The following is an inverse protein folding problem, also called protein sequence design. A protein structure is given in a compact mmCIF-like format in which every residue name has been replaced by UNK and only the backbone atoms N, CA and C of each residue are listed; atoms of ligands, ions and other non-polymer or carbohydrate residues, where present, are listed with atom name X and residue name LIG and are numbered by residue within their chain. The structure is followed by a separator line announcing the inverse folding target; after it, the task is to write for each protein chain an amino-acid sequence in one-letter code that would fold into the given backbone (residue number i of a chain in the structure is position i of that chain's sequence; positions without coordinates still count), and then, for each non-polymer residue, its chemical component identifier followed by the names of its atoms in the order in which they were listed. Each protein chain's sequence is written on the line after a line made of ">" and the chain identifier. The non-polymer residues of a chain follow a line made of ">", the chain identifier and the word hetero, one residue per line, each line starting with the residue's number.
data_IF_788123921136
#
_entry.id   IF_788123921136
#
_cell.length_a   1.000
_cell.length_b   1.000
_cell.length_c   1.000
_cell.angle_alpha   90.00
_cell.angle_beta   90.00
_cell.angle_gamma   90.00
#
_symmetry.space_group_name_H-M   'P 1'
#
loop_
_entity.id
_entity.type
_entity.pdbx_description
1 polymer ?
#
# COMPACT_ATOMS: atom_id res chain seq x y z
N UNK A 1 -19.77 78.81 26.21
CA UNK A 1 -18.39 78.19 25.66
C UNK A 1 -18.41 76.41 25.97
N UNK A 2 -17.90 76.15 25.13
CA UNK A 2 -18.80 74.16 24.83
C UNK A 2 -17.61 73.77 24.08
N UNK A 3 -16.81 73.42 24.54
CA UNK A 3 -15.28 72.87 24.59
C UNK A 3 -16.01 71.15 24.26
N UNK A 4 -15.22 70.62 22.82
CA UNK A 4 -15.45 69.53 21.67
C UNK A 4 -14.50 69.02 22.25
N UNK A 5 -14.17 67.94 23.06
CA UNK A 5 -13.20 67.40 22.99
C UNK A 5 -13.17 66.21 21.67
N UNK A 6 -12.27 65.71 21.29
CA UNK A 6 -12.20 65.17 20.04
C UNK A 6 -11.21 63.95 20.26
N UNK A 7 -12.09 62.52 20.40
CA UNK A 7 -11.59 61.38 21.01
C UNK A 7 -11.09 61.16 19.53
N UNK A 8 -9.41 60.76 19.76
CA UNK A 8 -8.81 59.77 18.31
C UNK A 8 -9.39 58.71 18.89
N UNK A 9 -10.06 57.83 17.69
CA UNK A 9 -9.82 56.55 17.85
C UNK A 9 -8.64 55.88 17.38
N UNK A 10 -7.61 55.34 18.15
CA UNK A 10 -6.30 54.89 17.60
C UNK A 10 -6.84 53.57 17.04
N UNK A 11 -7.09 53.07 15.47
CA UNK A 11 -7.40 52.12 15.01
C UNK A 11 -6.36 50.94 15.05
N UNK A 12 -6.05 49.60 16.29
CA UNK A 12 -5.02 49.16 16.71
C UNK A 12 -4.90 48.26 15.34
N UNK A 13 -3.64 48.67 14.90
CA UNK A 13 -2.95 47.92 12.84
C UNK A 13 -2.81 46.28 13.84
N UNK A 14 -2.92 45.57 14.39
CA UNK A 14 -3.23 44.50 15.38
C UNK A 14 -3.87 43.41 14.81
N UNK A 15 -4.53 43.48 13.90
CA UNK A 15 -6.06 42.60 13.90
C UNK A 15 -5.60 42.04 12.45
N UNK A 16 -4.49 42.80 11.40
CA UNK A 16 -4.82 41.86 10.05
C UNK A 16 -3.57 40.75 9.49
N UNK A 17 -2.92 41.09 10.57
CA UNK A 17 -1.49 39.37 10.50
C UNK A 17 -2.02 38.14 10.86
N UNK A 18 -3.30 38.40 11.61
CA UNK A 18 -3.60 36.75 11.82
C UNK A 18 -4.69 36.24 11.11
N UNK A 19 -5.26 37.34 10.63
CA UNK A 19 -6.31 36.15 9.06
C UNK A 19 -5.11 36.19 8.01
N UNK A 20 -4.54 36.59 7.82
CA UNK A 20 -3.19 36.32 6.77
C UNK A 20 -2.17 34.74 6.89
N UNK A 21 -2.80 34.72 7.94
CA UNK A 21 -1.18 33.29 8.54
C UNK A 21 -2.51 31.79 8.26
N UNK A 22 -4.04 32.04 8.88
CA UNK A 22 -4.80 31.06 8.71
C UNK A 22 -4.90 30.90 7.42
N UNK A 23 -5.17 31.89 6.16
CA UNK A 23 -5.02 31.50 5.04
C UNK A 23 -4.36 30.59 4.44
N UNK A 24 -2.72 30.78 4.40
CA UNK A 24 -1.96 29.75 4.12
C UNK A 24 -1.23 28.51 4.59
N UNK A 25 -2.22 28.17 5.99
CA UNK A 25 -2.46 27.06 6.37
C UNK A 25 -3.40 26.14 5.57
N UNK A 26 -4.44 26.85 4.89
CA UNK A 26 -5.42 26.38 4.63
C UNK A 26 -5.86 25.61 3.00
N UNK A 27 -4.37 26.90 2.55
CA UNK A 27 -4.26 26.14 0.96
C UNK A 27 -3.74 24.63 1.25
N UNK A 28 -2.94 23.84 1.67
CA UNK A 28 -2.26 22.56 2.18
C UNK A 28 -3.18 21.92 2.05
N UNK A 29 -4.42 21.77 2.49
CA UNK A 29 -5.40 20.69 2.41
C UNK A 29 -6.00 20.21 1.77
N UNK A 30 -5.87 20.86 0.73
CA UNK A 30 -6.60 20.29 -0.88
C UNK A 30 -5.38 19.33 -2.16
N UNK A 31 -4.38 19.29 -1.95
CA UNK A 31 -3.81 18.21 -3.18
C UNK A 31 -4.55 17.31 -2.41
N UNK A 32 -5.47 17.14 -3.48
CA UNK A 32 -6.17 15.62 -4.23
C UNK A 32 -5.05 15.23 -4.88
N UNK A 33 -4.53 13.98 -4.17
CA UNK A 33 -3.42 12.86 -4.62
C UNK A 33 -4.33 12.70 -6.32
N UNK A 34 -3.49 13.47 -6.84
CA UNK A 34 -3.64 12.75 -8.43
C UNK A 34 -3.52 10.29 -8.12
N UNK A 35 -4.75 10.25 -8.52
CA UNK A 35 -4.30 8.91 -8.63
C UNK A 35 -3.58 8.34 -9.50
N UNK A 36 -3.41 9.29 -10.34
CA UNK A 36 -2.50 8.99 -11.85
C UNK A 36 -0.81 9.36 -11.57
N UNK A 37 -0.98 9.68 -10.70
CA UNK A 37 0.42 10.40 -10.70
C UNK A 37 1.31 8.96 -10.58
N UNK A 38 2.34 9.25 -11.21
CA UNK A 38 3.27 8.09 -10.95
C UNK A 38 3.80 7.42 -9.32
N UNK A 39 3.60 6.76 -8.76
CA UNK A 39 3.73 6.30 -7.55
C UNK A 39 5.32 5.91 -7.06
N UNK A 40 5.94 6.14 -6.16
CA UNK A 40 7.66 6.14 -6.22
C UNK A 40 7.27 4.68 -5.54
N UNK A 41 8.60 3.69 -5.90
CA UNK A 41 9.07 2.68 -5.74
C UNK A 41 9.27 2.66 -3.92
N UNK A 42 8.79 1.54 -3.66
CA UNK A 42 9.34 1.23 -2.26
C UNK A 42 10.75 1.69 -1.26
N UNK A 43 10.86 2.35 -0.51
CA UNK A 43 12.46 2.57 -0.04
C UNK A 43 12.97 0.71 0.36
N UNK A 44 14.14 0.38 -0.04
CA UNK A 44 14.63 -0.46 0.00
C UNK A 44 14.70 -1.63 1.41
N UNK A 45 14.60 -0.52 2.41
CA UNK A 45 14.22 -1.07 3.78
C UNK A 45 12.91 -2.19 3.86
N UNK A 46 12.02 -1.64 3.02
CA UNK A 46 10.58 -2.05 2.89
C UNK A 46 10.66 -3.27 2.13
N UNK A 47 11.67 -3.51 1.00
CA UNK A 47 11.62 -4.27 0.09
C UNK A 47 12.74 -5.57 0.50
N UNK A 48 13.04 -5.25 1.63
CA UNK A 48 13.85 -6.52 2.03
C UNK A 48 13.29 -7.20 2.82
N UNK A 49 11.77 -6.83 3.40
CA UNK A 49 11.19 -7.90 3.82
C UNK A 49 10.11 -8.59 2.87
N UNK A 50 9.61 -8.71 1.85
CA UNK A 50 9.70 -9.64 0.88
C UNK A 50 10.61 -10.98 1.19
N UNK A 51 10.17 -11.65 1.07
CA UNK A 51 10.15 -13.46 0.85
C UNK A 51 11.73 -13.40 -0.12
N UNK A 52 12.31 -14.77 0.25
CA UNK A 52 13.55 -14.61 -0.87
C UNK A 52 13.11 -15.25 -2.01
N UNK A 53 13.91 -14.79 -3.09
CA UNK A 53 13.51 -15.61 -4.28
C UNK A 53 12.18 -14.76 -4.75
N UNK A 54 10.96 -14.15 -4.04
CA UNK A 54 10.42 -13.03 -4.97
C UNK A 54 10.70 -11.65 -5.33
N UNK A 55 10.64 -11.59 -6.84
CA UNK A 55 11.14 -10.21 -7.27
C UNK A 55 10.09 -9.84 -7.95
N UNK A 56 10.30 -8.49 -8.10
CA UNK A 56 8.68 -8.10 -9.21
C UNK A 56 9.13 -7.42 -9.97
N UNK A 57 10.84 -7.47 -10.39
CA UNK A 57 11.42 -6.87 -11.46
C UNK A 57 10.27 -6.99 -12.89
N UNK A 58 10.21 -7.97 -13.25
CA UNK A 58 9.27 -8.18 -14.32
C UNK A 58 7.84 -7.97 -14.72
N UNK A 59 7.65 -7.73 -13.30
CA UNK A 59 5.59 -7.17 -12.65
C UNK A 59 5.51 -6.11 -13.23
N UNK A 60 6.18 -4.92 -12.17
CA UNK A 60 6.32 -3.84 -12.30
C UNK A 60 6.67 -3.46 -11.15
N UNK A 61 6.29 -1.86 -10.22
CA UNK A 61 6.98 -1.05 -9.58
C UNK A 61 6.20 -1.36 -7.92
N UNK A 62 7.03 -2.00 -7.04
CA UNK A 62 6.52 -2.49 -5.44
C UNK A 62 6.68 -0.69 -5.01
N UNK A 63 5.72 -0.56 -4.54
CA UNK A 63 5.05 0.72 -4.27
C UNK A 63 5.28 0.69 -2.50
N UNK A 64 4.90 -0.22 -1.85
CA UNK A 64 5.22 -0.40 -0.37
C UNK A 64 5.41 -2.41 -0.11
N UNK A 65 5.94 -2.27 0.79
CA UNK A 65 6.45 -3.49 1.32
C UNK A 65 5.99 -3.46 2.91
N UNK A 66 4.90 -4.29 3.59
CA UNK A 66 4.90 -4.45 5.02
C UNK A 66 5.45 -5.64 5.60
N UNK A 67 5.31 -6.10 6.85
CA UNK A 67 5.25 -7.40 7.31
C UNK A 67 4.95 -7.09 8.75
N UNK A 68 3.86 -7.94 8.77
CA UNK A 68 3.04 -7.99 10.33
C UNK A 68 3.24 -9.83 10.59
N UNK A 69 3.76 -9.96 12.04
CA UNK A 69 3.12 -11.16 12.44
C UNK A 69 3.98 -12.01 11.59
N UNK A 70 3.22 -12.80 10.51
CA UNK A 70 3.69 -13.54 9.50
C UNK A 70 3.12 -13.66 8.09
N UNK A 71 2.64 -12.42 8.06
CA UNK A 71 1.90 -11.74 6.90
C UNK A 71 2.83 -10.92 6.20
N UNK A 72 3.44 -11.13 5.02
CA UNK A 72 3.98 -9.69 4.12
C UNK A 72 2.78 -9.50 3.50
N UNK A 73 2.55 -8.23 2.91
CA UNK A 73 1.67 -7.56 2.42
C UNK A 73 2.61 -6.58 0.80
N UNK A 74 2.19 -6.77 -0.04
CA UNK A 74 3.29 -6.03 -0.89
C UNK A 74 2.67 -5.15 -1.98
N UNK A 75 2.27 -4.30 -1.81
CA UNK A 75 1.76 -3.55 -2.99
C UNK A 75 2.36 -2.61 -4.18
N UNK A 76 1.59 -3.40 -5.48
CA UNK A 76 2.63 -2.81 -6.74
C UNK A 76 1.91 -1.85 -7.69
N UNK A 77 2.23 -1.70 -8.56
CA UNK A 77 2.11 -1.05 -9.68
C UNK A 77 2.57 -1.25 -11.22
N UNK A 78 1.39 -1.70 -11.86
CA UNK A 78 2.15 -2.27 -13.32
C UNK A 78 1.42 -1.29 -14.88
N UNK A 79 1.77 -1.43 -15.76
CA UNK A 79 1.15 -1.02 -16.98
C UNK A 79 0.65 -2.49 -17.61
N UNK A 80 1.33 -3.43 -17.73
CA UNK A 80 0.95 -4.68 -18.10
C UNK A 80 -0.43 -5.24 -18.38
N UNK A 81 -0.97 -5.76 -19.49
CA UNK A 81 -1.45 -6.88 -19.35
C UNK A 81 -1.86 -7.54 -18.32
N UNK A 82 -3.45 -7.05 -17.70
CA UNK A 82 -4.09 -8.55 -16.60
C UNK A 82 -3.01 -9.98 -16.35
N UNK A 83 -4.03 -10.66 -18.24
CA UNK A 83 -3.54 -11.71 -18.04
C UNK A 83 -2.03 -12.16 -18.18
N UNK A 84 -0.96 -11.04 -18.45
CA UNK A 84 0.53 -11.55 -18.59
C UNK A 84 1.06 -11.10 -16.95
N UNK A 85 0.43 -9.96 -16.27
CA UNK A 85 0.72 -10.00 -14.65
C UNK A 85 0.51 -11.22 -13.71
N UNK A 86 -0.43 -11.55 -14.25
CA UNK A 86 -0.84 -13.14 -13.12
C UNK A 86 -0.02 -14.02 -13.41
N UNK A 87 0.09 -14.52 -14.55
CA UNK A 87 1.28 -15.53 -14.95
C UNK A 87 2.65 -14.83 -14.21
N UNK A 88 3.35 -13.62 -14.84
CA UNK A 88 4.38 -12.95 -13.82
C UNK A 88 4.33 -13.38 -12.10
N UNK A 89 3.32 -13.09 -11.83
CA UNK A 89 2.99 -13.41 -10.26
C UNK A 89 3.23 -14.63 -9.81
N UNK A 90 2.45 -15.43 -10.39
CA UNK A 90 2.82 -17.24 -10.23
C UNK A 90 4.16 -17.55 -10.27
N UNK A 91 4.86 -17.06 -11.12
CA UNK A 91 5.63 -17.39 -11.50
C UNK A 91 7.38 -16.40 -10.39
N UNK A 92 6.55 -15.67 -10.02
CA UNK A 92 7.63 -14.97 -8.95
C UNK A 92 7.38 -15.63 -7.03
N UNK A 93 6.11 -16.04 -7.44
CA UNK A 93 5.68 -16.89 -5.90
C UNK A 93 6.41 -18.11 -6.12
N UNK A 94 6.13 -18.72 -7.21
CA UNK A 94 6.91 -19.93 -7.41
C UNK A 94 8.49 -19.82 -6.69
N UNK A 95 9.07 -18.92 -7.87
CA UNK A 95 9.96 -19.22 -7.42
C UNK A 95 10.83 -19.04 -6.20
N UNK A 96 9.65 -17.65 -5.05
CA UNK A 96 10.09 -17.74 -3.88
C UNK A 96 9.35 -19.29 -2.59
N UNK A 97 9.12 -20.19 -3.13
CA UNK A 97 9.17 -21.51 -2.85
C UNK A 97 7.55 -21.78 -2.71
N UNK A 98 6.54 -20.66 -2.92
CA UNK A 98 4.87 -21.38 -3.15
C UNK A 98 4.86 -21.61 -4.18
N UNK A 99 3.17 -22.30 -4.31
CA UNK A 99 2.70 -23.49 -5.40
C UNK A 99 1.48 -22.41 -5.27
N UNK A 100 1.35 -22.12 -7.02
CA UNK A 100 -0.34 -21.93 -7.37
C UNK A 100 -1.48 -22.60 -7.24
N UNK A 101 -2.56 -22.30 -6.65
CA UNK A 101 -3.65 -23.36 -5.83
C UNK A 101 -4.99 -23.06 -6.85
N UNK A 102 -5.17 -21.97 -7.52
CA UNK A 102 -5.88 -21.50 -8.54
C UNK A 102 -5.88 -19.85 -8.81
N UNK A 103 -6.71 -19.73 -9.83
CA UNK A 103 -6.87 -18.32 -10.24
C UNK A 103 -8.40 -18.42 -10.72
N UNK A 104 -8.98 -17.03 -10.49
CA UNK A 104 -10.13 -16.44 -11.18
C UNK A 104 -9.55 -15.15 -12.04
N UNK A 105 -10.29 -14.76 -13.10
CA UNK A 105 -9.69 -13.91 -14.06
C UNK A 105 -11.03 -13.20 -14.79
N UNK A 106 -11.45 -12.25 -14.38
CA UNK A 106 -12.97 -11.56 -15.01
C UNK A 106 -12.41 -10.43 -16.09
N UNK A 107 -10.76 -10.12 -16.44
CA UNK A 107 -10.57 -9.37 -17.06
C UNK A 107 -10.40 -7.95 -16.59
N UNK A 108 -11.21 -7.42 -15.52
CA UNK A 108 -10.82 -6.20 -14.64
C UNK A 108 -10.49 -6.12 -13.66
N UNK A 109 -10.61 -7.56 -13.23
CA UNK A 109 -9.79 -8.08 -11.76
C UNK A 109 -9.76 -9.58 -11.97
N UNK A 110 -8.29 -9.54 -11.22
CA UNK A 110 -7.76 -10.82 -11.34
C UNK A 110 -7.86 -11.40 -9.53
N UNK A 111 -7.50 -12.47 -8.92
CA UNK A 111 -7.24 -13.32 -8.26
C UNK A 111 -6.68 -14.21 -8.45
N UNK A 112 -5.29 -14.66 -7.67
CA UNK A 112 -4.67 -15.97 -7.82
C UNK A 112 -4.42 -16.25 -6.66
N UNK A 113 -4.23 -17.47 -6.11
CA UNK A 113 -4.39 -18.23 -4.71
C UNK A 113 -3.18 -18.99 -4.61
N UNK A 114 -2.46 -19.27 -3.69
CA UNK A 114 -1.01 -19.61 -3.66
C UNK A 114 -1.10 -20.57 -2.01
N UNK A 115 -0.47 -21.58 -1.99
CA UNK A 115 -0.39 -22.91 -0.64
C UNK A 115 1.46 -22.88 -0.64
N UNK A 116 1.59 -23.58 0.54
CA UNK A 116 2.56 -24.03 1.07
C UNK A 116 2.62 -25.20 1.80
N UNK A 117 2.91 -26.51 0.80
CA UNK A 117 2.50 -27.54 1.35
C UNK A 117 0.79 -27.74 1.31
N UNK A 118 0.33 -28.17 2.42
CA UNK A 118 -1.47 -28.18 2.54
C UNK A 118 -1.96 -27.07 2.93
N UNK A 119 -1.66 -25.54 3.26
CA UNK A 119 -2.10 -24.94 3.89
C UNK A 119 -2.33 -23.81 3.04
N UNK A 120 -3.32 -22.67 2.81
CA UNK A 120 -3.30 -21.65 2.17
C UNK A 120 -2.13 -20.93 2.83
N UNK A 121 -1.57 -20.06 1.53
CA UNK A 121 -0.15 -19.40 1.69
C UNK A 121 0.06 -18.15 1.47
N UNK A 122 -1.53 -17.59 0.78
CA UNK A 122 -1.55 -16.49 0.30
C UNK A 122 -2.08 -15.96 -0.76
N UNK A 123 -2.73 -15.13 -1.02
CA UNK A 123 -3.27 -14.51 -2.48
C UNK A 123 -2.44 -12.79 -2.94
N UNK A 124 -3.24 -13.30 -4.38
CA UNK A 124 -2.83 -11.91 -4.94
C UNK A 124 -4.06 -11.45 -5.61
N UNK A 125 -4.32 -10.11 -5.73
CA UNK A 125 -5.26 -9.43 -6.27
C UNK A 125 -4.54 -8.57 -7.29
N UNK A 126 -5.44 -8.69 -8.72
CA UNK A 126 -4.93 -7.66 -9.72
C UNK A 126 -6.01 -6.62 -9.99
N UNK A 127 -6.32 -5.29 -9.63
CA UNK A 127 -7.47 -4.60 -10.72
C UNK A 127 -7.10 -3.42 -11.26
N UNK A 128 -7.75 -3.04 -12.11
CA UNK A 128 -7.72 -1.61 -12.86
C UNK A 128 -7.72 -0.67 -11.70
N UNK A 129 -6.71 0.09 -11.96
CA UNK A 129 -6.67 1.39 -11.10
C UNK A 129 -7.22 2.52 -11.32
N UNK A 130 -7.89 3.39 -10.80
CA UNK A 130 -8.68 4.52 -10.94
C UNK A 130 -7.76 5.33 -12.57
N UNK A 131 -7.11 5.09 -13.44
CA UNK A 131 -6.29 5.85 -14.01
C UNK A 131 -5.97 4.14 -15.17
N UNK A 132 -6.24 5.04 -16.52
CA UNK A 132 -6.29 4.25 -17.58
C UNK A 132 -4.99 3.29 -17.93
N UNK A 133 -4.89 2.58 -18.17
CA UNK A 133 -4.36 1.18 -18.67
C UNK A 133 -2.58 0.93 -17.23
N UNK A 134 -3.82 1.41 -16.37
CA UNK A 134 -2.30 0.89 -15.13
C UNK A 134 -3.21 0.11 -13.89
N UNK A 135 -2.10 -1.16 -13.64
CA UNK A 135 -2.97 -1.83 -12.68
C UNK A 135 -2.56 -1.85 -11.46
N UNK A 136 -3.44 -2.07 -9.87
CA UNK A 136 -2.69 -1.95 -9.09
C UNK A 136 -2.73 -3.58 -8.92
N UNK A 137 -1.39 -3.85 -7.84
CA UNK A 137 -1.14 -5.61 -7.11
C UNK A 137 -1.36 -5.42 -5.46
N UNK A 138 -2.16 -5.84 -4.91
CA UNK A 138 -2.29 -6.28 -3.91
C UNK A 138 -2.03 -7.80 -3.59
N UNK A 139 -0.13 -7.82 -3.18
CA UNK A 139 0.08 -9.59 -3.11
C UNK A 139 0.03 -10.31 -1.18
N UNK A 140 -0.81 -10.94 -0.86
CA UNK A 140 -0.50 -11.19 0.74
C UNK A 140 -0.06 -12.68 0.64
N UNK A 141 1.22 -12.72 1.65
CA UNK A 141 1.90 -13.81 1.47
C UNK A 141 1.69 -14.57 3.03
N UNK A 142 1.87 -15.68 3.37
CA UNK A 142 2.18 -16.20 4.58
C UNK A 142 3.70 -16.68 4.89
N UNK A 143 4.78 -16.24 5.29
CA UNK A 143 5.86 -16.32 5.31
C UNK A 143 6.34 -17.68 5.42
N UNK A 144 6.82 -18.72 4.51
CA UNK A 144 7.05 -19.83 5.13
C UNK A 144 7.94 -20.09 6.49
N UNK A 145 9.09 -19.07 6.20
CA UNK A 145 10.13 -19.50 7.51
C UNK A 145 9.44 -19.32 8.97
N UNK A 146 8.45 -18.62 9.26
CA UNK A 146 7.64 -17.94 10.08
C UNK A 146 7.42 -19.73 10.66
N UNK A 147 7.58 -20.56 10.93
CA UNK A 147 7.36 -21.56 11.89
C UNK A 147 5.88 -21.95 12.40
N UNK A 148 5.16 -22.47 11.80
CA UNK A 148 4.13 -22.47 13.54
C UNK A 148 4.36 -22.89 14.55
N UNK A 149 4.00 -22.21 15.38
CA UNK A 149 4.21 -22.78 16.81
C UNK A 149 3.57 -23.76 16.94
N UNK A 150 3.95 -24.91 16.89
CA UNK A 150 3.54 -26.13 17.41
C UNK A 150 3.39 -25.68 18.92
N UNK A 151 2.12 -25.38 18.88
CA UNK A 151 0.80 -25.67 19.98
C UNK A 151 1.39 -27.32 20.63
N UNK A 152 2.59 -27.65 21.75
CA UNK A 152 2.68 -28.90 21.83
C UNK A 152 1.22 -29.17 22.92
N UNK A 153 0.39 -29.52 22.09
CA UNK A 153 -0.73 -30.19 23.38
C UNK A 153 -0.05 -30.61 24.38
N UNK A 154 -0.39 -30.42 26.07
CA UNK A 154 0.27 -30.97 26.86
C UNK A 154 -0.15 -32.19 27.27
N UNK A 155 0.90 -33.10 27.49
CA UNK A 155 0.57 -34.66 27.32
C UNK A 155 -0.31 -35.01 28.38
N UNK A 156 -1.44 -35.98 27.66
CA UNK A 156 -2.28 -36.53 28.50
C UNK A 156 -1.86 -36.56 30.11
N UNK A 157 -2.30 -35.72 31.22
CA UNK A 157 -1.89 -36.55 33.04
C UNK A 157 -2.79 -37.99 32.88
N UNK A 158 -1.64 -38.53 33.35
CA UNK A 158 -2.04 -39.88 33.57
C UNK A 158 -3.29 -40.08 34.60
#
# INVERSE_FOLDING_TARGET
>A
MVERRRVRRRLSVAGIAVAALLVVLSAKALEVDDPCQARSAAPPAETALMPAGLSFEQIGTVTRVRKVERHVMVLAVTTKPIDEVTVLIQDAVTAAGYRPAGMDNEGFEAEVFFTTGSYAAGQARVRQSGCEGRWDIDLVLIDPEAEPQRTTLPAPIP
#
